data_IF_594273148643
#
_entry.id   IF_594273148643
#
_cell.length_a   1.000
_cell.length_b   1.000
_cell.length_c   1.000
_cell.angle_alpha   90.00
_cell.angle_beta   90.00
_cell.angle_gamma   90.00
#
_symmetry.space_group_name_H-M   'P 1'
#
loop_
_entity.id
_entity.type
_entity.pdbx_description
1 polymer ?
#
# COMPACT_ATOMS: atom_id res chain seq x y z
N UNK A 1 -19.19 -10.22 16.86
CA UNK A 1 -18.22 -8.91 15.53
C UNK A 1 -19.59 -8.94 14.81
N UNK A 2 -19.67 -7.14 14.67
CA UNK A 2 -20.22 -6.46 13.58
C UNK A 2 -20.10 -6.54 12.00
N UNK A 3 -20.95 -6.27 11.36
CA UNK A 3 -20.87 -6.60 10.03
C UNK A 3 -19.55 -5.81 9.58
N UNK A 4 -19.09 -4.29 10.39
CA UNK A 4 -17.96 -3.78 9.79
C UNK A 4 -16.67 -4.11 9.80
N UNK A 5 -16.87 -5.20 11.23
CA UNK A 5 -15.59 -5.73 11.42
C UNK A 5 -15.19 -7.01 11.03
N UNK A 6 -16.45 -7.41 10.80
CA UNK A 6 -16.60 -8.92 9.45
C UNK A 6 -15.63 -8.70 7.67
N UNK A 7 -16.42 -7.53 7.72
CA UNK A 7 -15.97 -7.10 6.30
C UNK A 7 -14.51 -6.58 6.46
N UNK A 8 -13.88 -5.57 6.83
CA UNK A 8 -12.40 -5.34 7.24
C UNK A 8 -11.56 -6.79 7.48
N UNK A 9 -12.05 -7.93 8.11
CA UNK A 9 -11.11 -8.69 8.21
C UNK A 9 -11.35 -9.43 7.50
N UNK A 10 -12.42 -9.85 6.38
CA UNK A 10 -12.21 -10.41 5.07
C UNK A 10 -11.39 -9.62 3.67
N UNK A 11 -11.63 -8.27 3.70
CA UNK A 11 -11.09 -7.63 3.17
C UNK A 11 -9.39 -7.85 3.50
N UNK A 12 -8.96 -7.14 4.09
CA UNK A 12 -7.56 -7.48 5.05
C UNK A 12 -7.31 -8.84 4.61
N UNK A 13 -7.42 -9.86 4.78
CA UNK A 13 -6.94 -11.35 4.61
C UNK A 13 -6.83 -11.93 3.05
N UNK A 14 -7.88 -11.01 2.36
CA UNK A 14 -7.75 -11.15 0.71
C UNK A 14 -6.59 -10.05 0.10
N UNK A 15 -6.68 -8.96 0.93
CA UNK A 15 -5.41 -7.96 0.61
C UNK A 15 -3.99 -8.82 0.74
N UNK A 16 -4.01 -9.36 2.15
CA UNK A 16 -2.48 -9.78 2.60
C UNK A 16 -2.24 -10.98 1.66
N UNK A 17 -3.08 -11.81 1.90
CA UNK A 17 -3.10 -12.92 0.77
C UNK A 17 -2.67 -12.88 -0.78
N UNK A 18 -2.86 -11.82 -1.63
CA UNK A 18 -2.90 -11.34 -2.45
C UNK A 18 -1.34 -10.87 -2.44
N UNK A 19 -1.12 -9.77 -1.98
CA UNK A 19 0.60 -9.29 -1.19
C UNK A 19 1.57 -10.34 -1.74
N UNK A 20 1.21 -11.08 -0.46
CA UNK A 20 1.98 -12.31 -0.42
C UNK A 20 2.15 -13.40 -1.76
N UNK A 21 0.60 -13.14 -2.26
CA UNK A 21 1.07 -14.24 -3.84
C UNK A 21 1.66 -13.67 -4.90
N UNK A 22 1.87 -12.41 -5.28
CA UNK A 22 3.00 -11.35 -5.98
C UNK A 22 3.93 -11.51 -5.71
N UNK A 23 4.53 -11.89 -4.24
CA UNK A 23 5.91 -11.70 -3.52
C UNK A 23 6.24 -12.75 -4.31
N UNK A 24 5.40 -14.28 -3.85
CA UNK A 24 6.03 -15.72 -3.87
C UNK A 24 6.43 -15.55 -5.54
N UNK A 25 5.04 -15.05 -6.19
CA UNK A 25 5.55 -14.83 -7.85
C UNK A 25 6.91 -14.26 -8.31
N UNK A 26 6.58 -13.08 -7.81
CA UNK A 26 8.40 -12.30 -7.64
C UNK A 26 9.35 -13.14 -8.00
N UNK A 27 9.34 -13.80 -6.77
CA UNK A 27 10.82 -14.73 -6.06
C UNK A 27 10.60 -15.79 -7.34
N UNK A 28 10.38 -15.98 -7.89
CA UNK A 28 10.62 -17.14 -9.25
C UNK A 28 11.15 -16.61 -10.12
N UNK A 29 11.16 -15.41 -10.70
CA UNK A 29 11.37 -14.84 -11.42
C UNK A 29 13.12 -14.69 -11.78
N UNK A 30 13.34 -14.02 -12.96
CA UNK A 30 14.95 -14.14 -13.34
C UNK A 30 15.22 -12.89 -12.21
N UNK A 31 14.49 -11.79 -12.66
CA UNK A 31 14.45 -10.77 -11.81
C UNK A 31 15.00 -10.74 -10.30
N UNK A 32 14.43 -11.62 -9.45
CA UNK A 32 14.41 -11.69 -8.20
C UNK A 32 15.71 -12.10 -7.89
N UNK A 33 16.17 -13.38 -9.11
CA UNK A 33 17.35 -14.22 -8.38
C UNK A 33 18.43 -12.98 -8.87
N UNK A 34 18.46 -12.16 -9.67
CA UNK A 34 19.66 -10.97 -9.61
C UNK A 34 19.68 -9.78 -8.65
N UNK A 35 18.10 -9.91 -8.01
CA UNK A 35 18.28 -8.89 -6.82
C UNK A 35 18.77 -10.01 -5.75
N UNK A 36 18.84 -10.97 -5.05
CA UNK A 36 18.71 -12.07 -4.57
C UNK A 36 17.88 -12.13 -3.47
N UNK A 37 16.63 -11.74 -3.93
CA UNK A 37 14.84 -12.13 -3.52
C UNK A 37 14.33 -13.10 -3.39
N UNK A 38 14.72 -13.77 -2.19
CA UNK A 38 14.30 -15.49 -2.09
C UNK A 38 12.42 -15.18 -1.67
N UNK A 39 12.47 -16.59 -1.66
CA UNK A 39 11.09 -17.45 -1.32
C UNK A 39 10.87 -16.82 -0.04
N UNK A 40 11.77 -17.47 1.03
CA UNK A 40 11.97 -16.75 2.27
C UNK A 40 11.60 -15.13 2.60
N UNK A 41 12.26 -13.99 1.77
CA UNK A 41 12.10 -13.00 1.87
C UNK A 41 10.45 -12.73 1.72
N UNK A 42 9.51 -13.32 0.64
CA UNK A 42 8.76 -13.30 -0.24
C UNK A 42 7.74 -14.23 1.07
N UNK A 43 7.73 -14.87 1.82
CA UNK A 43 7.03 -15.06 3.32
C UNK A 43 7.15 -14.76 3.96
N UNK A 44 8.37 -14.07 4.65
CA UNK A 44 8.32 -13.05 5.92
C UNK A 44 7.69 -11.69 5.68
N UNK A 45 7.88 -11.09 4.70
CA UNK A 45 6.99 -9.98 3.89
C UNK A 45 5.67 -10.06 3.95
N UNK A 46 5.36 -11.25 3.35
CA UNK A 46 3.79 -11.09 3.18
C UNK A 46 3.27 -12.01 4.64
N UNK A 47 3.91 -12.33 5.75
CA UNK A 47 3.41 -12.58 6.47
C UNK A 47 3.21 -11.35 7.80
N UNK A 48 3.99 -10.40 7.80
CA UNK A 48 3.83 -9.14 7.80
C UNK A 48 3.25 -7.93 7.65
N UNK A 49 2.81 -8.04 6.70
CA UNK A 49 2.45 -7.27 5.57
C UNK A 49 1.24 -6.73 6.28
N UNK A 50 1.08 -5.16 6.80
CA UNK A 50 -0.29 -4.86 7.14
C UNK A 50 -0.99 -5.54 8.34
N UNK A 51 -0.14 -5.93 8.98
CA UNK A 51 -0.42 -7.13 10.36
C UNK A 51 -1.06 -5.61 11.17
N UNK A 52 -0.73 -4.28 11.22
CA UNK A 52 -1.25 -3.85 12.60
C UNK A 52 -2.24 -3.32 12.52
N UNK A 53 -2.96 -3.35 10.38
CA UNK A 53 -4.56 -3.23 10.14
C UNK A 53 -5.51 -4.02 11.04
N UNK A 54 -4.80 -5.16 11.49
CA UNK A 54 -5.69 -6.78 11.33
C UNK A 54 -5.11 -7.06 12.93
N UNK A 55 -4.36 -6.81 13.73
CA UNK A 55 -4.50 -7.30 15.17
C UNK A 55 -3.86 -6.17 15.78
N UNK A 56 -3.49 -5.03 15.46
CA UNK A 56 -2.65 -4.21 16.09
C UNK A 56 -3.72 -2.80 16.62
N UNK A 57 -2.92 -1.63 17.15
CA UNK A 57 -3.40 -0.81 17.06
C UNK A 57 -4.05 0.24 16.58
N UNK A 58 -4.15 0.10 15.22
CA UNK A 58 -4.20 0.83 14.34
C UNK A 58 -6.09 -0.50 13.50
N UNK A 59 -6.39 -1.32 14.17
CA UNK A 59 -7.48 -1.86 13.70
C UNK A 59 -9.11 -1.17 13.99
N UNK A 60 -9.16 -0.18 15.02
CA UNK A 60 -10.26 0.33 15.22
C UNK A 60 -10.50 1.41 14.67
N UNK A 61 -9.31 2.34 13.70
CA UNK A 61 -9.58 2.88 12.66
C UNK A 61 -10.09 2.83 11.23
N UNK A 62 -8.89 1.13 11.37
CA UNK A 62 -8.83 0.82 9.77
C UNK A 62 -9.90 0.38 9.40
N UNK A 63 -10.83 -0.82 10.46
CA UNK A 63 -12.33 -1.08 9.74
C UNK A 63 -13.29 -0.05 9.47
N UNK A 64 -13.34 1.20 9.84
CA UNK A 64 -13.78 2.27 9.54
C UNK A 64 -13.34 2.92 7.89
N UNK A 65 -12.49 3.21 7.87
CA UNK A 65 -11.22 3.10 6.51
C UNK A 65 -12.05 2.08 5.21
N UNK A 66 -11.82 0.90 6.22
CA UNK A 66 -12.20 -0.52 4.83
C UNK A 66 -13.84 -0.05 4.25
N UNK A 67 -14.34 0.29 5.38
CA UNK A 67 -15.90 0.55 5.18
C UNK A 67 -16.06 1.95 4.30
N UNK A 68 -15.37 2.51 4.00
CA UNK A 68 -15.52 4.04 3.61
C UNK A 68 -14.92 3.45 2.02
N UNK A 69 -14.45 2.70 2.06
CA UNK A 69 -13.85 2.51 0.86
C UNK A 69 -15.29 1.28 -0.11
N UNK A 70 -15.45 0.23 0.89
CA UNK A 70 -16.90 -0.26 0.68
C UNK A 70 -17.90 0.56 -0.01
N UNK A 71 -18.10 1.82 0.48
CA UNK A 71 -19.27 2.22 0.32
C UNK A 71 -18.94 3.04 -1.12
N UNK A 72 -18.21 3.74 -1.31
CA UNK A 72 -16.93 4.40 -2.87
C UNK A 72 -16.93 3.50 -3.64
N UNK A 73 -16.45 1.78 -3.53
CA UNK A 73 -16.74 1.01 -4.68
C UNK A 73 -17.84 0.48 -5.05
N UNK A 74 -18.85 1.07 -4.23
CA UNK A 74 -20.16 0.29 -4.52
C UNK A 74 -21.16 1.49 -5.13
N UNK A 75 -20.12 3.11 -4.91
CA UNK A 75 -20.71 3.91 -5.56
C UNK A 75 -22.31 4.43 -4.36
N UNK A 76 -22.40 3.83 -2.61
CA UNK A 76 -23.13 3.90 -2.04
C UNK A 76 -23.43 5.15 -1.45
N UNK A 77 -24.31 5.81 -0.56
CA UNK A 77 -24.08 6.65 0.60
C UNK A 77 -23.13 5.69 1.74
N UNK A 78 -22.25 6.69 2.35
CA UNK A 78 -21.89 5.86 3.86
C UNK A 78 -21.90 6.78 4.66
N UNK A 79 -22.86 6.32 6.06
CA UNK A 79 -23.24 7.30 7.35
C UNK A 79 -22.04 7.54 8.19
N UNK A 80 -20.67 6.36 7.58
CA UNK A 80 -19.56 7.19 8.69
C UNK A 80 -18.71 8.18 8.50
N UNK A 81 -18.80 9.31 8.87
CA UNK A 81 -17.71 9.97 8.59
C UNK A 81 -16.30 9.93 8.51
N UNK A 82 -15.52 10.62 7.62
CA UNK A 82 -14.01 10.42 7.52
C UNK A 82 -13.85 11.57 8.55
N UNK A 83 -12.78 10.74 9.95
CA UNK A 83 -12.45 11.70 11.00
C UNK A 83 -10.84 12.03 11.32
N UNK A 84 -10.47 12.75 11.78
CA UNK A 84 -8.86 13.16 11.97
C UNK A 84 -8.29 11.87 12.49
N UNK A 85 -8.68 11.24 13.24
CA UNK A 85 -8.18 9.98 14.37
C UNK A 85 -7.73 8.57 12.96
N UNK A 86 -8.80 8.51 11.81
CA UNK A 86 -8.81 7.94 10.82
C UNK A 86 -7.06 8.08 9.82
N UNK A 87 -7.00 9.19 9.82
CA UNK A 87 -5.87 10.17 9.11
C UNK A 87 -4.55 9.80 10.25
N UNK A 88 -4.67 10.18 11.50
CA UNK A 88 -3.55 9.77 12.55
C UNK A 88 -3.02 8.10 12.52
N UNK A 89 -4.39 7.37 12.35
CA UNK A 89 -4.03 6.17 12.13
C UNK A 89 -3.15 5.75 10.89
N UNK A 90 -3.72 6.35 9.41
CA UNK A 90 -2.83 6.46 8.37
C UNK A 90 -1.28 7.03 8.46
N UNK A 91 -1.18 7.66 9.17
CA UNK A 91 -0.12 8.46 9.17
C UNK A 91 1.07 7.81 10.10
N UNK A 92 0.06 7.26 10.97
CA UNK A 92 0.79 6.07 11.95
C UNK A 92 1.15 5.04 11.28
N UNK A 93 0.96 4.42 10.59
CA UNK A 93 1.08 2.88 9.62
C UNK A 93 1.94 3.35 8.93
N UNK A 94 2.07 4.51 7.73
CA UNK A 94 3.28 4.72 6.69
C UNK A 94 4.28 5.26 7.42
N UNK A 95 3.94 5.79 8.38
CA UNK A 95 5.66 5.89 9.29
C UNK A 95 6.26 4.47 9.73
N UNK A 96 5.24 3.60 10.13
CA UNK A 96 5.94 2.07 10.73
C UNK A 96 6.06 1.17 9.56
N UNK A 97 6.08 1.60 8.86
CA UNK A 97 5.67 0.27 7.48
C UNK A 97 6.74 0.59 6.46
N UNK A 98 7.61 -0.13 6.65
CA UNK A 98 8.81 -0.01 5.13
C UNK A 98 8.76 -0.42 3.88
N UNK A 99 7.29 -1.21 3.77
CA UNK A 99 6.80 -0.60 2.48
C UNK A 99 6.53 0.78 1.66
N UNK A 100 6.47 1.31 2.58
CA UNK A 100 5.95 2.92 2.32
C UNK A 100 6.81 4.19 2.39
N UNK A 101 7.11 4.67 0.99
CA UNK A 101 8.31 5.60 0.95
C UNK A 101 8.12 7.33 1.87
N UNK A 102 7.02 7.09 3.13
CA UNK A 102 6.99 7.71 3.91
C UNK A 102 7.87 7.43 4.86
N UNK A 103 8.10 6.26 5.30
CA UNK A 103 9.09 5.81 6.52
C UNK A 103 10.72 6.11 6.50
N UNK A 104 10.72 5.76 4.71
CA UNK A 104 12.23 6.60 4.37
C UNK A 104 12.54 8.33 4.05
N UNK A 105 11.46 8.59 4.50
CA UNK A 105 11.37 10.09 4.22
C UNK A 105 11.82 11.05 5.61
N UNK A 106 13.48 11.62 5.88
CA UNK A 106 13.72 12.16 6.80
C UNK A 106 12.80 13.47 7.15
N UNK A 107 12.36 14.43 6.27
CA UNK A 107 11.51 15.53 6.40
C UNK A 107 10.15 14.94 6.03
N UNK A 108 9.66 13.82 6.46
CA UNK A 108 8.07 13.60 6.27
C UNK A 108 7.48 14.68 7.66
N UNK A 109 6.45 15.19 7.01
CA UNK A 109 5.21 15.71 7.77
C UNK A 109 3.84 15.08 7.64
N UNK A 110 3.24 14.93 8.56
CA UNK A 110 1.66 14.33 8.53
C UNK A 110 1.15 14.89 8.20
N UNK A 111 0.34 14.79 6.82
CA UNK A 111 -0.56 15.43 5.89
C UNK A 111 -2.23 15.35 6.22
N UNK A 112 -2.98 15.91 7.04
CA UNK A 112 -3.93 15.81 7.25
C UNK A 112 -5.40 16.50 6.08
N UNK A 113 -5.67 15.19 5.99
CA UNK A 113 -6.84 14.91 4.31
C UNK A 113 -8.15 15.26 5.10
N UNK A 114 -9.12 16.39 4.92
CA UNK A 114 -9.84 16.22 5.54
C UNK A 114 -11.46 15.99 4.78
N UNK A 115 -11.07 15.28 3.75
CA UNK A 115 -12.04 14.67 2.95
C UNK A 115 -11.62 13.29 2.16
N UNK A 116 -11.84 12.23 2.69
CA UNK A 116 -11.80 10.82 2.28
C UNK A 116 -11.59 11.06 0.80
N UNK A 117 -12.05 11.36 -0.08
CA UNK A 117 -11.41 11.37 -2.04
C UNK A 117 -10.51 11.88 -2.14
N UNK A 118 -9.37 12.91 -1.27
CA UNK A 118 -8.38 12.75 -1.08
C UNK A 118 -7.43 12.18 -0.91
N UNK A 119 -7.51 11.36 0.18
CA UNK A 119 -6.66 10.19 0.35
C UNK A 119 -5.67 9.78 -0.02
N UNK A 120 -6.09 9.17 -1.09
CA UNK A 120 -5.16 8.53 -2.18
C UNK A 120 -4.82 9.57 -3.78
N UNK A 121 -4.88 10.67 -3.33
CA UNK A 121 -4.50 11.52 -3.90
C UNK A 121 -2.95 11.95 -4.29
N UNK A 122 -2.62 11.53 -6.12
CA UNK A 122 -1.23 11.88 -5.94
C UNK A 122 -0.88 13.24 -6.16
N UNK A 123 -1.42 13.71 -5.67
CA UNK A 123 -1.26 15.24 -5.64
C UNK A 123 -1.00 16.20 -4.15
N UNK A 124 -0.74 14.95 -3.11
CA UNK A 124 -0.36 15.13 -2.05
C UNK A 124 0.80 15.75 -2.05
N UNK A 125 1.47 16.15 -0.82
CA UNK A 125 3.03 16.33 -0.57
C UNK A 125 3.47 14.91 -1.06
N UNK A 126 5.04 15.71 -1.79
CA UNK A 126 5.75 14.57 -2.45
C UNK A 126 6.11 13.93 -0.98
N UNK A 127 7.18 12.65 -1.45
CA UNK A 127 8.20 11.90 -0.36
C UNK A 127 9.23 11.67 -0.73
N UNK A 128 10.04 11.33 -0.40
CA UNK A 128 11.36 10.90 -0.52
C UNK A 128 11.84 9.69 -0.43
N UNK A 129 11.49 8.72 -1.60
CA UNK A 129 11.72 7.00 -1.19
C UNK A 129 13.23 6.93 -1.71
N UNK A 130 13.94 7.85 -1.63
CA UNK A 130 15.38 7.74 -2.86
C UNK A 130 15.70 6.39 -2.01
N UNK A 131 15.72 6.69 -0.50
CA UNK A 131 16.63 5.50 0.41
C UNK A 131 16.30 4.55 0.68
N UNK A 132 14.87 4.07 0.19
CA UNK A 132 13.92 3.07 0.25
C UNK A 132 14.67 1.63 -0.62
N UNK A 133 15.18 0.68 0.52
CA UNK A 133 15.94 -0.50 -0.33
C UNK A 133 14.99 -1.46 -1.27
N UNK A 134 15.62 -2.05 -2.04
CA UNK A 134 14.95 -3.06 -2.80
C UNK A 134 14.15 -4.10 -2.77
N UNK A 135 14.48 -4.35 -1.57
CA UNK A 135 13.76 -5.77 -0.80
C UNK A 135 12.43 -4.65 -0.27
N UNK A 136 12.29 -3.30 -0.03
CA UNK A 136 10.64 -2.72 0.19
C UNK A 136 10.27 -1.73 -1.13
N UNK A 137 10.97 -2.22 -1.62
CA UNK A 137 10.25 -1.46 -3.32
C UNK A 137 9.94 -2.50 -4.20
N UNK A 138 9.77 -3.96 -3.59
CA UNK A 138 9.38 -5.25 -4.41
C UNK A 138 7.68 -5.11 -3.82
N UNK A 139 7.87 -4.72 -1.98
CA UNK A 139 6.70 -5.46 -1.14
C UNK A 139 5.76 -4.36 -1.90
N UNK A 140 6.57 -2.75 -1.69
CA UNK A 140 5.10 -1.79 -2.44
C UNK A 140 5.12 -2.09 -3.34
N UNK A 141 5.39 -2.79 -4.56
CA UNK A 141 4.81 -2.77 -6.02
C UNK A 141 4.10 -4.13 -5.78
N UNK A 142 3.93 -4.96 -5.06
CA UNK A 142 3.47 -6.37 -5.02
C UNK A 142 1.89 -5.45 -4.06
N UNK A 143 1.96 -4.72 -2.93
CA UNK A 143 0.78 -4.04 -2.51
C UNK A 143 0.48 -3.23 -3.29
N UNK A 144 0.81 -2.47 -4.48
CA UNK A 144 0.23 -1.72 -5.02
C UNK A 144 -0.38 -2.70 -6.53
N UNK A 145 0.14 -3.42 -7.09
CA UNK A 145 -0.71 -4.42 -7.60
C UNK A 145 -1.74 -5.61 -7.06
N UNK A 146 -1.71 -5.62 -5.68
CA UNK A 146 -3.69 -6.09 -4.49
C UNK A 146 -4.31 -5.08 -4.52
N UNK A 147 -3.74 -3.82 -4.39
CA UNK A 147 -4.41 -2.32 -3.89
C UNK A 147 -5.82 -2.36 -5.23
N UNK A 148 -4.56 -2.13 -6.54
CA UNK A 148 -5.04 -1.93 -7.85
C UNK A 148 -6.18 -2.97 -8.37
N UNK A 149 -5.82 -4.12 -8.22
CA UNK A 149 -7.19 -5.11 -8.46
C UNK A 149 -8.38 -5.31 -7.19
N UNK A 150 -8.08 -4.54 -6.29
CA UNK A 150 -8.89 -4.75 -5.53
C UNK A 150 -9.98 -3.60 -5.91
N UNK A 151 -9.67 -2.50 -6.63
CA UNK A 151 -10.29 -0.53 -7.35
C UNK A 151 -10.49 -1.28 -8.53
N UNK A 152 -10.24 -2.28 -8.96
CA UNK A 152 -10.40 -2.31 -10.68
C UNK A 152 -9.67 -1.60 -11.58
N UNK A 153 -8.43 -1.36 -10.96
CA UNK A 153 -7.64 -0.38 -11.74
C UNK A 153 -5.84 -1.44 -12.48
N UNK A 154 -5.54 -0.46 -12.60
CA UNK A 154 -3.95 -1.24 -13.29
C UNK A 154 -2.66 -0.37 -12.37
N UNK A 155 -2.16 -1.23 -11.75
CA UNK A 155 -0.80 -0.64 -10.60
C UNK A 155 0.07 0.06 -11.29
N UNK A 156 0.17 -0.29 -12.94
CA UNK A 156 0.95 0.44 -13.34
C UNK A 156 0.60 2.11 -13.91
N UNK A 157 -0.33 1.90 -14.21
CA UNK A 157 -1.23 3.10 -14.20
C UNK A 157 -1.24 4.16 -12.75
N UNK A 158 -1.05 3.59 -11.99
CA UNK A 158 -1.04 4.25 -10.62
C UNK A 158 0.61 4.46 -10.52
N UNK A 159 1.40 4.05 -10.74
CA UNK A 159 2.86 4.41 -10.82
C UNK A 159 3.18 5.23 -11.92
N UNK A 160 2.83 5.28 -12.90
CA UNK A 160 2.82 5.98 -13.98
C UNK A 160 1.87 7.98 -13.25
N UNK A 161 1.08 7.69 -12.73
CA UNK A 161 0.75 8.78 -11.97
C UNK A 161 1.72 9.20 -10.94
N UNK A 162 1.82 8.23 -10.24
CA UNK A 162 2.64 8.80 -8.75
C UNK A 162 3.96 9.79 -9.35
N UNK A 163 4.61 9.26 -11.01
CA UNK A 163 5.97 9.63 -11.59
C UNK A 163 5.36 10.89 -11.74
N UNK A 164 4.31 11.18 -12.93
CA UNK A 164 3.89 12.02 -13.12
C UNK A 164 4.14 13.37 -12.36
N UNK A 165 3.15 12.96 -11.19
CA UNK A 165 2.80 14.02 -9.90
C UNK A 165 3.56 14.16 -9.26
N UNK A 166 4.78 13.06 -9.33
CA UNK A 166 5.76 13.56 -8.40
C UNK A 166 5.46 13.07 -6.62
N UNK A 167 4.57 12.27 -6.77
CA UNK A 167 4.07 11.82 -5.17
C UNK A 167 5.21 10.97 -4.58
N UNK A 168 5.89 10.50 -5.37
CA UNK A 168 7.30 9.38 -4.56
C UNK A 168 8.45 10.48 -5.61
N UNK A 169 9.42 10.86 -4.72
CA UNK A 169 10.86 10.94 -5.44
C UNK A 169 12.01 9.73 -5.35
N UNK A 170 11.48 9.25 -6.35
CA UNK A 170 12.52 8.23 -6.54
C UNK A 170 13.68 8.22 -7.81
N UNK A 171 14.64 7.92 -7.60
CA UNK A 171 15.51 7.89 -8.51
C UNK A 171 15.05 6.97 -10.00
N UNK A 172 15.70 7.23 -11.11
CA UNK A 172 15.12 6.78 -12.26
C UNK A 172 15.37 5.35 -12.33
N UNK A 173 16.68 4.99 -11.74
CA UNK A 173 16.77 3.11 -11.39
C UNK A 173 15.47 3.07 -10.54
N UNK A 174 15.11 3.29 -9.33
CA UNK A 174 13.89 2.84 -8.71
C UNK A 174 12.97 2.70 -9.67
N UNK A 175 12.23 3.50 -9.95
CA UNK A 175 11.23 3.80 -11.04
C UNK A 175 11.41 2.46 -12.34
N UNK A 176 12.82 2.33 -12.79
CA UNK A 176 12.87 1.32 -13.81
C UNK A 176 12.52 -0.03 -13.11
N UNK A 177 13.34 -0.27 -12.03
CA UNK A 177 13.02 -1.77 -10.78
C UNK A 177 11.44 -1.74 -10.59
N UNK A 178 10.43 -0.47 -10.08
CA UNK A 178 9.43 -0.79 -9.51
C UNK A 178 8.93 -1.26 -10.96
N UNK A 179 8.83 -0.40 -12.62
CA UNK A 179 8.29 -0.84 -13.45
C UNK A 179 8.53 -2.49 -13.86
N UNK A 180 10.02 -3.36 -13.94
CA UNK A 180 10.03 -3.91 -14.19
C UNK A 180 9.60 -5.53 -12.92
N UNK A 181 9.32 -5.15 -11.75
CA UNK A 181 8.43 -6.31 -11.07
C UNK A 181 6.89 -5.71 -11.44
N UNK A 182 6.66 -4.90 -11.27
CA UNK A 182 5.32 -4.80 -12.09
C UNK A 182 4.93 -5.33 -12.98
N UNK A 183 5.98 -5.44 -14.26
CA UNK A 183 5.56 -6.31 -15.18
C UNK A 183 5.44 -7.72 -15.51
N UNK A 184 6.47 -8.36 -14.07
CA UNK A 184 6.95 -9.48 -13.92
C UNK A 184 5.61 -10.37 -12.88
N UNK A 185 4.95 -9.61 -12.66
CA UNK A 185 3.69 -9.66 -11.44
C UNK A 185 2.53 -9.44 -11.95
N UNK A 186 2.34 -8.62 -13.03
CA UNK A 186 1.01 -8.41 -14.41
C UNK A 186 0.38 -9.47 -14.71
#
# INVERSE_FOLDING_TARGET
>A
MNEIEEFHLQRMDKHISRVKKYLLEFAKSKLAKELNFTRRDAYELGNYHDKDKVDGDLFEQYKYISWLYKCKLANEPCDIPYTEDMDKATTAHIRNSAHHPEYWDPDFEPQIVTDFNQRDSTKLKSRDGRKMPTIYLIEMAADWKATSLERGNKARSWADKCKADKRYLFTDKQWDLIYNILDVID
#
